data_IF_730443599331
#
_entry.id   IF_730443599331
#
_cell.length_a   1.000
_cell.length_b   1.000
_cell.length_c   1.000
_cell.angle_alpha   90.00
_cell.angle_beta   90.00
_cell.angle_gamma   90.00
#
_symmetry.space_group_name_H-M   'P 1'
#
loop_
_entity.id
_entity.type
_entity.pdbx_description
1 polymer ?
#
# COMPACT_ATOMS: atom_id res chain seq x y z
N UNK A 1 9.72 -26.77 -61.79
CA UNK A 1 10.32 -27.87 -60.60
C UNK A 1 11.75 -27.31 -60.61
N UNK A 2 11.87 -26.52 -59.99
CA UNK A 2 13.58 -26.02 -59.37
C UNK A 2 14.11 -26.75 -58.42
N UNK A 3 14.37 -27.88 -58.99
CA UNK A 3 15.35 -28.96 -57.53
C UNK A 3 16.10 -27.88 -57.69
N UNK A 4 17.12 -27.91 -56.35
CA UNK A 4 18.32 -27.15 -55.97
C UNK A 4 19.50 -28.56 -56.46
N UNK A 5 19.85 -27.84 -57.50
CA UNK A 5 20.93 -28.72 -58.35
C UNK A 5 22.29 -28.14 -58.01
N UNK A 6 23.01 -27.60 -57.52
CA UNK A 6 24.01 -27.31 -57.17
C UNK A 6 25.00 -27.70 -55.79
N UNK A 7 26.06 -28.28 -55.48
CA UNK A 7 27.15 -27.83 -54.05
C UNK A 7 26.56 -26.73 -53.70
N UNK A 8 26.81 -25.45 -54.67
CA UNK A 8 27.01 -24.60 -54.17
C UNK A 8 25.58 -23.76 -52.73
N UNK A 9 24.28 -24.19 -53.97
CA UNK A 9 22.86 -23.97 -53.63
C UNK A 9 22.80 -24.73 -52.29
N UNK A 10 23.29 -25.55 -51.73
CA UNK A 10 22.58 -26.72 -50.84
C UNK A 10 23.76 -25.98 -50.00
N UNK A 11 25.10 -25.87 -49.72
CA UNK A 11 26.24 -24.86 -48.96
C UNK A 11 25.44 -23.86 -48.22
N UNK A 12 24.80 -22.87 -49.47
CA UNK A 12 24.13 -21.30 -49.23
C UNK A 12 23.37 -22.32 -48.16
N UNK A 13 22.17 -22.42 -48.29
CA UNK A 13 20.61 -23.43 -47.47
C UNK A 13 21.14 -23.44 -46.03
N UNK A 14 22.19 -24.66 -46.43
CA UNK A 14 22.93 -24.92 -44.42
C UNK A 14 23.16 -23.82 -43.84
N UNK A 15 24.43 -22.62 -44.48
CA UNK A 15 24.89 -21.25 -44.08
C UNK A 15 23.43 -20.49 -43.49
N UNK A 16 22.55 -20.70 -44.10
CA UNK A 16 21.57 -19.83 -43.53
C UNK A 16 20.86 -20.49 -42.60
N UNK A 17 20.49 -21.78 -42.82
CA UNK A 17 19.85 -22.24 -41.92
C UNK A 17 20.96 -22.44 -40.70
N UNK A 18 22.24 -22.71 -40.37
CA UNK A 18 23.16 -22.14 -39.91
C UNK A 18 22.93 -20.60 -39.03
N UNK A 19 22.80 -19.90 -39.36
CA UNK A 19 22.62 -18.77 -39.40
C UNK A 19 21.51 -18.38 -38.19
N UNK A 20 20.24 -19.07 -38.75
CA UNK A 20 19.08 -19.01 -37.93
C UNK A 20 19.22 -19.62 -37.16
N UNK A 21 19.91 -20.66 -36.31
CA UNK A 21 19.85 -21.51 -35.67
C UNK A 21 20.50 -20.83 -34.67
N UNK A 22 21.50 -19.73 -35.03
CA UNK A 22 22.46 -19.06 -34.15
C UNK A 22 22.06 -17.99 -33.89
N UNK A 23 21.34 -17.09 -34.18
CA UNK A 23 20.40 -15.95 -33.92
C UNK A 23 18.84 -16.41 -33.08
N UNK A 24 18.42 -17.65 -33.32
CA UNK A 24 17.43 -17.92 -32.38
C UNK A 24 18.32 -18.51 -30.97
N UNK A 25 19.33 -19.08 -30.82
CA UNK A 25 19.76 -19.79 -29.60
C UNK A 25 20.62 -18.25 -28.79
N UNK A 26 20.65 -17.29 -29.43
CA UNK A 26 21.31 -15.92 -29.19
C UNK A 26 20.44 -15.38 -28.64
N UNK A 27 18.82 -15.39 -28.97
CA UNK A 27 17.95 -14.74 -28.81
C UNK A 27 17.75 -14.88 -26.79
N UNK A 28 17.35 -13.45 -26.42
CA UNK A 28 16.96 -13.76 -24.93
C UNK A 28 15.57 -14.34 -24.42
N UNK A 29 15.73 -15.50 -23.49
CA UNK A 29 14.64 -16.07 -22.71
C UNK A 29 13.50 -15.62 -22.77
N UNK A 30 12.41 -15.92 -23.03
CA UNK A 30 10.80 -15.48 -22.46
C UNK A 30 10.65 -14.99 -21.10
N UNK A 31 10.96 -13.83 -20.45
CA UNK A 31 10.94 -13.77 -19.05
C UNK A 31 9.83 -14.53 -18.35
N UNK A 32 10.26 -15.56 -17.73
CA UNK A 32 9.15 -16.36 -16.69
C UNK A 32 8.10 -15.51 -15.85
N UNK A 33 6.79 -15.21 -16.31
CA UNK A 33 5.91 -14.41 -16.02
C UNK A 33 6.84 -14.89 -14.01
N UNK A 34 6.20 -13.39 -13.63
CA UNK A 34 6.57 -13.52 -12.33
C UNK A 34 5.31 -14.01 -11.25
N UNK A 35 5.17 -14.84 -10.78
CA UNK A 35 3.73 -14.93 -9.18
C UNK A 35 3.93 -13.80 -8.96
N UNK A 36 2.74 -12.90 -9.38
CA UNK A 36 2.20 -11.94 -8.27
C UNK A 36 1.16 -12.32 -6.84
N UNK A 37 0.77 -13.03 -6.37
CA UNK A 37 0.03 -13.62 -5.92
C UNK A 37 0.61 -12.92 -4.07
N UNK A 38 1.85 -12.85 -3.88
CA UNK A 38 2.07 -12.20 -3.00
C UNK A 38 1.65 -10.91 -2.78
N UNK A 39 2.01 -9.71 -4.02
CA UNK A 39 1.20 -8.56 -3.56
C UNK A 39 -0.47 -8.87 -4.00
N UNK A 40 -1.20 -9.65 -4.43
CA UNK A 40 -2.52 -9.56 -4.55
C UNK A 40 -2.90 -9.84 -2.97
N UNK A 41 -2.64 -10.78 -2.51
CA UNK A 41 -2.65 -11.09 -1.04
C UNK A 41 -2.63 -9.55 -0.42
N UNK A 42 -1.64 -9.41 -0.25
CA UNK A 42 -1.51 -8.24 0.69
C UNK A 42 -2.33 -6.64 0.25
N UNK A 43 -2.64 -6.64 -1.09
CA UNK A 43 -3.65 -5.78 -1.43
C UNK A 43 -4.66 -6.41 -0.79
N UNK A 44 -5.41 -7.37 -0.75
CA UNK A 44 -6.23 -7.86 0.06
C UNK A 44 -6.60 -7.70 1.28
N UNK A 45 -5.27 -8.18 1.90
CA UNK A 45 -5.03 -7.96 3.65
C UNK A 45 -5.17 -6.42 3.72
N UNK A 46 -4.67 -5.47 3.30
CA UNK A 46 -4.64 -3.84 3.53
C UNK A 46 -6.00 -3.39 2.92
N UNK A 47 -6.84 -3.63 2.12
CA UNK A 47 -8.02 -3.53 1.98
C UNK A 47 -9.13 -3.58 2.54
N UNK A 48 -9.09 -4.73 3.66
CA UNK A 48 -9.76 -5.07 4.78
C UNK A 48 -9.50 -4.95 5.97
N UNK A 49 -8.41 -3.74 6.13
CA UNK A 49 -7.89 -2.95 7.20
C UNK A 49 -9.19 -1.57 7.28
N UNK A 50 -9.83 -1.17 8.29
CA UNK A 50 -10.66 -0.02 8.28
C UNK A 50 -10.41 0.92 9.21
N UNK A 51 -10.76 2.07 9.00
CA UNK A 51 -10.43 3.56 9.41
C UNK A 51 -10.25 3.17 11.22
N UNK A 52 -11.38 2.50 11.85
CA UNK A 52 -11.57 2.61 13.10
C UNK A 52 -11.14 3.76 13.66
N UNK A 53 -10.29 4.15 15.17
CA UNK A 53 -10.18 5.02 15.66
C UNK A 53 -9.06 5.94 15.15
N UNK A 54 -8.52 6.15 14.18
CA UNK A 54 -7.32 6.19 13.57
C UNK A 54 -7.63 7.58 12.70
N UNK A 55 -6.75 8.79 13.05
CA UNK A 55 -6.99 9.89 11.68
C UNK A 55 -7.04 8.96 10.66
N UNK A 56 -8.50 10.60 9.97
CA UNK A 56 -8.31 10.02 8.32
C UNK A 56 -7.34 10.53 7.70
N UNK A 57 -5.90 10.79 7.82
CA UNK A 57 -5.00 11.07 7.61
C UNK A 57 -3.90 9.98 7.23
N UNK A 58 -3.96 9.37 8.17
CA UNK A 58 -2.83 7.49 8.61
C UNK A 58 -3.88 6.92 7.08
N UNK A 59 -5.18 6.69 7.25
CA UNK A 59 -6.35 6.26 6.80
C UNK A 59 -6.00 6.09 5.26
N UNK A 60 -6.07 7.42 4.97
CA UNK A 60 -5.64 8.07 3.74
C UNK A 60 -4.43 7.95 2.93
N UNK A 61 -3.05 8.04 3.92
CA UNK A 61 -1.72 7.24 3.44
C UNK A 61 -1.98 5.56 3.01
N UNK A 62 -2.85 4.88 3.95
CA UNK A 62 -2.78 3.43 3.26
C UNK A 62 -3.47 2.76 2.57
N UNK A 63 -4.94 4.01 2.06
CA UNK A 63 -5.34 4.04 0.87
C UNK A 63 -4.91 4.28 -0.25
N UNK A 64 -3.70 5.59 -0.28
CA UNK A 64 -3.02 5.40 -1.66
C UNK A 64 -1.65 4.46 -1.83
N UNK A 65 -1.58 4.08 -0.72
CA UNK A 65 0.03 2.61 -0.54
C UNK A 65 -1.28 1.91 -1.39
N UNK A 66 -2.01 1.16 -1.13
CA UNK A 66 -2.98 0.06 -1.68
C UNK A 66 -3.06 0.45 -3.17
N UNK A 67 -3.60 1.46 -3.42
CA UNK A 67 -3.57 1.93 -5.17
C UNK A 67 -2.07 2.61 -5.66
N UNK A 68 -0.90 2.72 -4.97
CA UNK A 68 0.45 2.30 -5.71
C UNK A 68 0.62 1.15 -5.91
N UNK A 69 0.18 0.07 -5.03
CA UNK A 69 0.35 -1.22 -5.20
C UNK A 69 -0.61 -2.06 -6.24
N UNK A 70 -1.52 -1.44 -6.72
CA UNK A 70 -2.72 -1.89 -7.54
C UNK A 70 -1.82 -1.35 -8.95
N UNK A 71 -1.56 -0.47 -8.93
CA UNK A 71 -0.63 0.13 -10.25
C UNK A 71 0.43 -0.99 -10.39
N UNK A 72 1.17 -0.83 -9.64
CA UNK A 72 2.40 -1.68 -9.96
C UNK A 72 2.41 -3.04 -10.15
N UNK A 73 0.64 -3.84 -9.94
CA UNK A 73 0.56 -5.21 -10.25
C UNK A 73 0.99 -5.42 -11.66
N UNK A 74 0.53 -4.26 -12.79
CA UNK A 74 0.75 -3.70 -14.49
C UNK A 74 1.99 -3.95 -14.58
N UNK A 75 3.22 -3.48 -14.13
CA UNK A 75 4.64 -3.42 -13.83
C UNK A 75 5.69 -4.17 -13.42
N UNK A 76 4.99 -4.81 -12.34
CA UNK A 76 6.05 -6.11 -11.58
C UNK A 76 6.29 -6.34 -12.73
N UNK A 77 7.92 -6.67 -13.09
CA UNK A 77 8.39 -7.60 -14.23
C UNK A 77 9.12 -8.58 -13.58
N UNK A 78 9.69 -8.42 -12.71
CA UNK A 78 10.65 -8.78 -11.69
C UNK A 78 10.40 -9.42 -10.00
N UNK A 79 11.16 -10.35 -9.74
CA UNK A 79 11.57 -10.77 -8.12
C UNK A 79 11.41 -9.58 -7.41
N UNK A 80 12.46 -9.04 -7.74
CA UNK A 80 13.04 -8.02 -6.38
C UNK A 80 11.93 -6.67 -6.89
N UNK A 81 11.08 -6.14 -8.01
CA UNK A 81 10.05 -5.54 -7.75
C UNK A 81 8.98 -6.33 -6.91
N UNK A 82 8.19 -6.99 -7.55
CA UNK A 82 7.39 -7.78 -6.94
C UNK A 82 7.99 -7.89 -4.98
N UNK A 83 9.03 -8.11 -4.28
CA UNK A 83 9.26 -7.80 -3.27
C UNK A 83 9.15 -6.69 -2.32
N UNK A 84 9.45 -5.54 -3.18
CA UNK A 84 9.74 -3.69 -2.64
C UNK A 84 8.22 -3.75 -2.65
N UNK A 85 7.29 -4.13 -3.96
CA UNK A 85 6.13 -3.86 -4.13
C UNK A 85 5.23 -4.21 -2.93
N UNK A 86 5.48 -5.38 -1.93
CA UNK A 86 4.99 -6.02 -1.09
C UNK A 86 5.79 -5.41 0.11
N UNK A 87 6.95 -4.89 0.41
CA UNK A 87 7.36 -4.52 1.50
C UNK A 87 6.79 -3.39 1.68
N UNK A 88 6.51 -2.34 0.53
CA UNK A 88 6.02 -0.65 0.87
C UNK A 88 4.46 -0.64 1.41
N UNK A 89 3.78 -1.75 0.71
CA UNK A 89 2.84 -1.77 1.10
C UNK A 89 2.68 -2.29 2.56
N UNK A 90 3.27 -3.48 3.19
CA UNK A 90 3.79 -3.93 4.26
C UNK A 90 4.00 -2.41 5.20
N UNK A 91 4.81 -2.05 4.91
CA UNK A 91 5.29 -0.53 5.76
C UNK A 91 4.08 0.43 6.12
N UNK A 92 3.22 0.83 4.96
CA UNK A 92 2.20 1.03 4.88
C UNK A 92 1.03 0.97 6.05
N UNK A 93 0.46 -0.35 5.84
CA UNK A 93 -0.16 -1.44 6.88
C UNK A 93 0.67 -0.96 7.91
N UNK A 94 2.03 -1.12 8.17
CA UNK A 94 2.60 -1.46 10.00
C UNK A 94 2.54 0.15 10.83
N UNK A 95 2.83 0.92 9.13
CA UNK A 95 2.91 3.04 9.72
C UNK A 95 1.12 2.93 10.47
N UNK A 96 -0.02 2.81 9.70
CA UNK A 96 -1.36 2.90 10.13
C UNK A 96 -1.34 2.36 11.61
N UNK A 97 -1.28 0.69 11.85
CA UNK A 97 -1.34 0.42 12.71
C UNK A 97 -1.05 0.71 14.04
N UNK A 98 0.46 1.46 13.85
CA UNK A 98 1.08 2.33 14.69
C UNK A 98 0.35 3.69 15.02
N UNK A 99 -0.13 4.26 13.84
CA UNK A 99 -0.95 5.94 14.14
C UNK A 99 -1.48 5.75 15.24
N UNK A 100 -1.41 7.12 15.43
CA UNK A 100 -2.04 7.41 16.86
C UNK A 100 -3.75 7.35 16.72
N UNK A 101 -4.43 7.29 17.61
CA UNK A 101 -5.96 7.33 17.59
C UNK A 101 -6.30 8.22 17.73
N UNK A 102 -7.32 9.12 17.13
CA UNK A 102 -7.96 10.55 17.44
C UNK A 102 -8.60 10.50 18.72
N UNK A 103 -8.12 11.96 19.13
CA UNK A 103 -8.37 11.70 20.38
C UNK A 103 -9.90 11.63 21.35
N UNK A 104 -10.46 10.74 22.04
CA UNK A 104 -11.31 10.76 22.35
C UNK A 104 -11.47 12.49 23.17
N UNK A 105 -13.02 12.51 22.88
CA UNK A 105 -13.79 13.89 22.98
C UNK A 105 -13.67 13.35 24.98
N UNK A 106 -13.29 14.51 25.81
CA UNK A 106 -13.20 14.61 27.64
C UNK A 106 -15.21 14.78 27.76
N UNK A 107 -15.63 13.62 28.65
CA UNK A 107 -17.21 14.27 28.96
C UNK A 107 -16.80 15.52 29.71
N UNK A 108 -17.01 16.74 29.21
CA UNK A 108 -17.45 18.00 30.21
C UNK A 108 -18.36 18.24 30.81
N UNK A 109 -19.58 17.31 30.75
CA UNK A 109 -20.97 17.47 31.56
C UNK A 109 -20.46 17.19 33.27
N UNK A 110 -19.47 16.82 33.94
CA UNK A 110 -19.22 16.92 35.36
C UNK A 110 -18.65 18.72 35.69
N UNK A 111 -17.98 19.08 34.30
CA UNK A 111 -17.42 20.29 34.79
C UNK A 111 -18.60 21.50 34.72
N UNK A 112 -19.10 21.43 33.44
CA UNK A 112 -20.43 21.90 33.02
C UNK A 112 -21.58 22.07 34.54
N UNK A 113 -21.97 21.10 34.88
CA UNK A 113 -22.32 20.95 36.42
C UNK A 113 -22.19 21.72 37.72
N UNK A 114 -20.93 21.48 37.93
CA UNK A 114 -20.12 22.09 39.56
C UNK A 114 -19.91 23.86 38.58
N UNK A 115 -19.59 24.24 37.18
CA UNK A 115 -20.19 25.74 37.12
C UNK A 115 -21.47 25.94 37.30
N UNK A 116 -22.26 25.32 36.88
CA UNK A 116 -23.77 25.97 36.83
C UNK A 116 -24.04 25.66 38.43
N UNK A 117 -23.58 24.76 39.14
CA UNK A 117 -23.68 25.06 40.75
C UNK A 117 -23.11 26.04 41.34
N UNK A 118 -21.89 26.34 40.90
CA UNK A 118 -21.12 27.46 41.82
C UNK A 118 -21.81 28.60 41.26
N UNK A 119 -22.34 28.76 39.75
CA UNK A 119 -23.10 30.54 39.98
C UNK A 119 -24.26 30.60 40.54
N UNK A 120 -25.05 29.86 41.04
CA UNK A 120 -26.39 29.57 41.72
C UNK A 120 -26.46 29.27 43.25
N UNK A 121 -25.24 29.80 43.82
CA UNK A 121 -24.81 29.60 45.08
C UNK A 121 -24.87 31.26 45.51
N UNK A 122 -25.83 31.19 46.41
CA UNK A 122 -26.17 32.56 47.11
C UNK A 122 -25.70 33.10 48.31
N UNK A 123 -25.45 33.88 48.80
CA UNK A 123 -24.69 33.96 50.13
C UNK A 123 -25.23 33.76 51.46
N UNK A 124 -26.63 33.53 51.46
CA UNK A 124 -27.70 33.11 52.22
C UNK A 124 -27.35 33.98 53.87
N UNK A 125 -27.06 33.30 55.02
CA UNK A 125 -26.43 33.38 55.99
C UNK A 125 -25.49 33.05 56.91
N UNK A 126 -23.91 32.70 55.27
CA UNK A 126 -23.05 32.35 55.34
C UNK A 126 -22.01 33.99 55.81
N UNK A 127 -20.69 33.72 56.53
CA UNK A 127 -19.84 35.03 55.98
C UNK A 127 -19.69 35.65 55.14
N UNK A 128 -19.61 37.27 54.89
CA UNK A 128 -18.80 37.78 53.89
C UNK A 128 -17.75 37.46 53.25
N UNK A 129 -16.82 37.37 54.17
CA UNK A 129 -15.68 36.78 54.20
C UNK A 129 -15.63 35.19 53.05
N UNK A 130 -16.38 34.39 53.04
CA UNK A 130 -16.10 33.09 52.43
C UNK A 130 -17.09 33.20 51.07
N UNK A 131 -18.02 34.40 50.65
CA UNK A 131 -18.40 34.44 49.75
C UNK A 131 -18.08 35.30 48.42
N UNK A 132 -16.44 35.79 49.03
CA UNK A 132 -16.09 37.06 48.07
C UNK A 132 -14.61 36.53 47.71
N UNK A 133 -13.85 35.05 48.62
CA UNK A 133 -13.30 34.70 47.94
C UNK A 133 -13.33 33.81 46.98
#
# INVERSE_FOLDING_TARGET
MNTVNTIDDLQNAVNELQAAIDKFNSSADIPQEVDKTPLVNKITEAESITQGKKTSAAYQELQNAVQTAKQKLNTVNTIDDLQNAVNELQAAIDKFNSSADIPQEVDKTPLVNKITEAESITQGKKTSAAYQE
#
